data_IF_424314609556
#
_entry.id   IF_424314609556
#
_cell.length_a   1.000
_cell.length_b   1.000
_cell.length_c   1.000
_cell.angle_alpha   90.00
_cell.angle_beta   90.00
_cell.angle_gamma   90.00
#
_symmetry.space_group_name_H-M   'P 1'
#
loop_
_entity.id
_entity.type
_entity.pdbx_description
1 polymer ?
#
# COMPACT_ATOMS: atom_id res chain seq x y z
N UNK A 1 -14.23 12.24 -9.28
CA UNK A 1 -14.77 10.75 -9.72
C UNK A 1 -13.57 9.78 -9.47
N UNK A 2 -13.52 8.60 -8.86
CA UNK A 2 -12.21 7.64 -8.65
C UNK A 2 -12.23 7.09 -9.84
N UNK A 3 -10.94 6.71 -10.18
CA UNK A 3 -10.14 6.58 -11.50
C UNK A 3 -11.03 4.59 -11.56
N UNK A 4 -11.66 4.30 -13.11
CA UNK A 4 -12.03 2.84 -13.03
C UNK A 4 -10.92 2.02 -12.61
N UNK A 5 -11.38 0.90 -11.74
CA UNK A 5 -10.15 0.02 -11.38
C UNK A 5 -9.93 -1.61 -12.07
N UNK A 6 -9.71 -2.21 -12.96
CA UNK A 6 -9.84 -3.20 -14.12
C UNK A 6 -8.64 -4.39 -12.70
N UNK A 7 -9.48 -5.44 -13.01
CA UNK A 7 -8.46 -6.71 -12.04
C UNK A 7 -8.05 -7.36 -12.98
N UNK A 8 -6.78 -7.26 -12.48
CA UNK A 8 -5.58 -7.51 -13.24
C UNK A 8 -5.11 -8.77 -12.45
N UNK A 9 -4.79 -9.80 -12.72
CA UNK A 9 -4.39 -11.24 -12.18
C UNK A 9 -3.50 -11.37 -13.27
N UNK A 10 -2.10 -12.66 -12.51
CA UNK A 10 -1.34 -12.77 -13.47
C UNK A 10 -2.33 -14.16 -13.99
N UNK A 11 -1.84 -14.65 -15.27
CA UNK A 11 -1.90 -15.34 -16.00
C UNK A 11 -1.67 -16.40 -15.27
N UNK A 12 -1.25 -16.86 -14.71
CA UNK A 12 -0.77 -18.32 -14.25
C UNK A 12 -2.10 -18.53 -13.17
N UNK A 13 -2.68 -17.56 -12.59
CA UNK A 13 -3.83 -17.59 -11.56
C UNK A 13 -4.78 -17.37 -12.37
N UNK A 14 -5.14 -16.83 -13.99
CA UNK A 14 -6.41 -16.43 -14.24
C UNK A 14 -7.76 -17.41 -14.04
N UNK A 15 -7.74 -18.41 -13.46
CA UNK A 15 -8.98 -19.51 -13.09
C UNK A 15 -9.24 -18.73 -11.81
N UNK A 16 -9.02 -17.78 -11.11
CA UNK A 16 -9.47 -17.19 -9.52
C UNK A 16 -10.15 -15.99 -10.16
N UNK A 17 -10.58 -15.36 -11.38
CA UNK A 17 -11.09 -14.56 -11.80
C UNK A 17 -13.01 -14.62 -11.50
N UNK A 18 -13.27 -15.69 -11.74
CA UNK A 18 -14.54 -15.75 -11.60
C UNK A 18 -14.89 -15.50 -9.95
N UNK A 19 -14.27 -15.83 -8.96
CA UNK A 19 -14.62 -15.79 -7.86
C UNK A 19 -13.99 -14.61 -6.54
N UNK A 20 -13.72 -13.60 -7.95
CA UNK A 20 -13.13 -12.45 -7.23
C UNK A 20 -14.04 -11.33 -7.98
N UNK A 21 -14.83 -11.22 -6.89
CA UNK A 21 -15.73 -9.79 -6.69
C UNK A 21 -15.34 -8.77 -6.42
N UNK A 22 -15.24 -7.57 -7.71
CA UNK A 22 -15.40 -6.26 -7.71
C UNK A 22 -16.63 -5.47 -7.05
N UNK A 23 -16.54 -4.95 -5.92
CA UNK A 23 -17.79 -4.08 -5.65
C UNK A 23 -17.29 -2.66 -4.97
N UNK A 24 -17.89 -1.40 -5.60
CA UNK A 24 -18.08 -0.23 -5.49
C UNK A 24 -18.47 0.25 -3.82
N UNK A 25 -17.68 0.99 -3.21
CA UNK A 25 -18.54 1.49 -2.05
C UNK A 25 -19.28 2.30 -1.71
N UNK A 26 -20.82 2.13 -1.41
CA UNK A 26 -21.70 2.71 -1.70
C UNK A 26 -22.06 4.04 -1.50
N UNK A 27 -21.17 4.91 -0.59
CA UNK A 27 -20.70 6.17 -0.03
C UNK A 27 -19.58 6.77 -0.58
N UNK A 28 -19.12 7.66 -1.61
CA UNK A 28 -17.76 8.01 -1.27
C UNK A 28 -17.38 9.04 -0.44
N UNK A 29 -16.37 8.77 0.60
CA UNK A 29 -15.83 9.87 1.44
C UNK A 29 -14.47 10.35 1.10
N UNK A 30 -13.47 11.22 2.05
CA UNK A 30 -12.42 11.44 1.77
C UNK A 30 -10.93 10.09 2.57
N UNK A 31 -11.78 9.79 3.74
CA UNK A 31 -11.70 8.18 4.44
C UNK A 31 -12.29 7.50 4.22
N UNK A 32 -11.26 5.98 3.98
CA UNK A 32 -11.48 4.14 3.49
C UNK A 32 -12.35 3.82 4.91
N UNK A 33 -12.48 4.31 6.05
CA UNK A 33 -13.28 3.90 7.34
C UNK A 33 -14.68 4.48 7.24
N UNK A 34 -15.20 5.77 6.75
CA UNK A 34 -16.27 6.26 6.18
C UNK A 34 -17.40 5.25 5.04
N UNK A 35 -16.30 4.58 4.34
CA UNK A 35 -16.91 4.19 2.79
C UNK A 35 -17.47 2.62 3.45
N UNK A 36 -16.70 1.97 4.35
CA UNK A 36 -17.10 0.42 4.55
C UNK A 36 -17.86 0.48 5.29
N UNK A 37 -18.44 -0.51 5.77
CA UNK A 37 -19.66 -1.03 6.95
C UNK A 37 -18.82 -1.01 8.03
N UNK A 38 -19.43 -0.33 9.26
CA UNK A 38 -18.68 -0.25 10.59
C UNK A 38 -18.55 -1.75 11.37
N UNK A 39 -19.44 -2.62 11.36
CA UNK A 39 -19.95 -3.49 11.35
C UNK A 39 -19.21 -4.87 10.74
N UNK A 40 -18.88 -4.83 9.59
CA UNK A 40 -18.05 -5.86 8.38
C UNK A 40 -16.32 -5.50 9.11
N UNK A 41 -15.93 -4.01 9.21
CA UNK A 41 -14.69 -3.56 9.74
C UNK A 41 -14.49 -4.17 11.03
N UNK A 42 -15.12 -4.01 11.91
CA UNK A 42 -14.87 -4.24 13.88
C UNK A 42 -14.87 -6.15 13.47
N UNK A 43 -15.68 -6.57 12.47
CA UNK A 43 -15.58 -8.06 12.95
C UNK A 43 -14.06 -8.47 12.19
N UNK A 44 -13.81 -8.14 11.66
CA UNK A 44 -12.34 -8.27 10.70
C UNK A 44 -11.41 -8.53 11.60
N UNK A 45 -11.32 -7.43 12.50
CA UNK A 45 -10.51 -7.16 14.02
C UNK A 45 -10.88 -7.49 15.17
N UNK A 46 -11.57 -7.96 15.34
CA UNK A 46 -12.13 -8.70 16.96
C UNK A 46 -12.76 -7.04 17.21
N UNK A 47 -13.57 -7.46 18.42
CA UNK A 47 -13.98 -6.34 19.40
C UNK A 47 -13.25 -4.90 19.90
N UNK A 48 -12.13 -4.96 19.47
CA UNK A 48 -11.02 -4.02 19.42
C UNK A 48 -10.58 -3.77 17.82
N UNK A 49 -10.73 -2.42 18.10
CA UNK A 49 -9.65 -1.89 16.51
C UNK A 49 -8.79 -1.94 16.70
N UNK A 50 -7.61 -2.35 15.75
CA UNK A 50 -5.63 -2.32 16.52
C UNK A 50 -5.74 -1.08 16.43
N UNK A 51 -5.26 -0.56 17.56
CA UNK A 51 -4.74 1.18 17.98
C UNK A 51 -3.14 0.93 18.14
N UNK A 52 -2.79 -0.44 17.76
CA UNK A 52 -1.40 -0.69 17.78
C UNK A 52 -0.66 -1.16 16.79
N UNK A 53 -0.41 -0.40 15.68
CA UNK A 53 0.34 -0.72 14.51
C UNK A 53 1.57 -1.09 15.15
N UNK A 54 2.31 -2.11 15.51
CA UNK A 54 3.62 -2.58 16.00
C UNK A 54 4.17 -2.13 14.73
N UNK A 55 4.71 -1.22 14.43
CA UNK A 55 5.66 -1.24 12.93
C UNK A 55 6.23 -2.06 12.98
N UNK A 56 7.06 -3.37 12.00
CA UNK A 56 7.93 -4.36 12.29
C UNK A 56 9.39 -3.33 12.38
N UNK A 57 9.65 -3.75 13.89
CA UNK A 57 10.83 -2.89 14.15
C UNK A 57 12.39 -3.15 12.67
N UNK A 58 12.16 -3.07 11.98
CA UNK A 58 13.01 -3.05 10.97
C UNK A 58 13.95 -1.59 11.34
N UNK A 59 15.12 -2.00 11.92
CA UNK A 59 15.63 -1.05 12.63
C UNK A 59 15.89 0.19 11.69
N UNK A 60 16.83 1.57 11.78
CA UNK A 60 16.61 2.34 11.50
C UNK A 60 17.11 2.02 9.93
N UNK A 61 16.57 2.72 9.18
CA UNK A 61 16.97 2.20 7.45
C UNK A 61 18.22 2.44 7.19
N UNK A 62 19.28 1.41 6.95
CA UNK A 62 20.64 1.53 6.74
C UNK A 62 20.87 1.52 5.45
N UNK A 63 21.45 2.91 4.56
CA UNK A 63 22.14 2.18 2.97
C UNK A 63 23.62 2.06 3.03
N UNK A 64 23.45 0.83 2.42
CA UNK A 64 24.47 0.62 1.83
C UNK A 64 24.82 0.71 0.45
N UNK A 65 25.67 1.06 0.11
CA UNK A 65 25.92 1.65 -1.39
C UNK A 65 27.01 0.24 -2.12
N UNK A 66 25.76 -0.58 -3.17
CA UNK A 66 26.58 -1.28 -3.83
C UNK A 66 27.63 -1.68 -4.59
N UNK A 67 28.13 -0.01 -4.80
CA UNK A 67 28.77 -0.05 -6.07
C UNK A 67 30.07 1.37 -5.04
N UNK A 68 31.29 1.18 -5.26
CA UNK A 68 32.09 2.28 -4.79
C UNK A 68 32.78 3.15 -6.39
N UNK A 69 32.40 4.23 -6.23
CA UNK A 69 32.70 4.87 -7.42
C UNK A 69 33.87 5.42 -7.88
N UNK A 70 34.71 4.18 -8.23
CA UNK A 70 35.89 4.43 -8.62
C UNK A 70 35.88 4.58 -10.35
N UNK A 71 35.63 5.53 -10.22
CA UNK A 71 35.27 6.36 -11.96
C UNK A 71 34.62 7.84 -12.23
N UNK A 72 35.58 8.95 -11.64
CA UNK A 72 34.90 9.76 -12.02
C UNK A 72 33.99 10.93 -11.79
N UNK A 73 34.82 11.61 -10.99
CA UNK A 73 34.22 13.50 -10.75
C UNK A 73 32.56 13.49 -10.81
N UNK A 74 31.92 14.33 -10.20
CA UNK A 74 30.15 14.64 -10.22
C UNK A 74 30.53 15.69 -9.26
N UNK A 75 30.90 16.75 -10.27
CA UNK A 75 30.45 18.54 -10.09
C UNK A 75 30.02 18.76 -9.03
N UNK A 76 30.82 19.91 -8.03
CA UNK A 76 30.58 20.73 -6.87
C UNK A 76 28.89 21.49 -7.30
N UNK A 77 27.92 21.88 -6.00
CA UNK A 77 26.63 22.38 -6.21
C UNK A 77 27.65 23.78 -5.56
N UNK A 78 26.70 24.54 -6.51
CA UNK A 78 26.72 26.21 -6.17
C UNK A 78 26.05 26.10 -5.51
N UNK A 79 25.83 27.16 -4.17
CA UNK A 79 25.09 27.66 -2.85
C UNK A 79 24.84 28.86 -3.37
N UNK A 80 24.00 29.16 -3.73
CA UNK A 80 23.42 30.81 -3.30
C UNK A 80 23.17 31.49 -2.01
#
# INVERSE_FOLDING_TARGET
MRAPLKLCIDPEFHMLTPFIKQEEPKETSTSIYDEVDPKVLLDLYGDELPVKVEAWNVGPASFTPRFSATGKKAIEPQSS
#
